data_IF_081530331668
#
_entry.id   IF_081530331668
#
_cell.length_a   1.000
_cell.length_b   1.000
_cell.length_c   1.000
_cell.angle_alpha   90.00
_cell.angle_beta   90.00
_cell.angle_gamma   90.00
#
_symmetry.space_group_name_H-M   'P 1'
#
loop_
_entity.id
_entity.type
_entity.pdbx_description
1 polymer ?
#
# COMPACT_ATOMS: atom_id res chain seq x y z
N UNK A 1 7.52 25.24 8.81
CA UNK A 1 7.46 23.63 7.53
C UNK A 1 6.62 23.02 7.83
N UNK A 2 5.83 23.08 6.24
CA UNK A 2 4.57 22.00 6.05
C UNK A 2 5.30 20.81 5.89
N UNK A 3 5.10 19.26 6.92
CA UNK A 3 5.44 18.44 6.79
C UNK A 3 4.80 18.13 5.54
N UNK A 4 5.86 17.25 4.44
CA UNK A 4 5.66 16.82 3.68
C UNK A 4 5.36 15.16 3.56
N UNK A 5 3.93 14.95 2.72
CA UNK A 5 3.70 13.33 3.08
C UNK A 5 5.60 12.27 2.80
N UNK A 6 5.08 11.87 4.24
CA UNK A 6 6.57 10.96 4.14
C UNK A 6 6.38 9.54 3.91
N UNK A 7 5.72 8.93 3.36
CA UNK A 7 5.68 7.24 3.02
C UNK A 7 4.48 7.19 2.48
N UNK A 8 4.11 5.93 1.60
CA UNK A 8 2.81 5.34 1.16
C UNK A 8 2.79 4.02 1.30
N UNK A 9 2.35 3.24 1.70
CA UNK A 9 1.72 1.93 2.35
C UNK A 9 0.73 1.63 1.71
N UNK A 10 0.90 -0.29 1.14
CA UNK A 10 -0.11 -0.58 0.75
C UNK A 10 -0.25 -1.89 1.79
N UNK A 11 -1.59 -1.72 1.75
CA UNK A 11 -2.17 -2.91 3.00
C UNK A 11 -3.01 -4.37 1.97
N UNK A 12 -2.90 -5.25 2.67
CA UNK A 12 -4.15 -6.42 2.29
C UNK A 12 -5.23 -6.82 3.01
N UNK A 13 -6.55 -6.98 2.44
CA UNK A 13 -6.86 -7.65 3.59
C UNK A 13 -7.33 -9.19 3.39
N UNK A 14 -7.63 -9.66 4.20
CA UNK A 14 -7.13 -11.26 4.22
C UNK A 14 -8.69 -12.19 4.40
N UNK A 15 -9.07 -13.12 3.86
CA UNK A 15 -10.81 -13.64 3.87
C UNK A 15 -10.45 -14.39 4.73
N UNK A 16 -11.87 -14.40 5.71
CA UNK A 16 -11.53 -15.49 6.66
C UNK A 16 -12.67 -16.48 6.27
N UNK A 17 -12.11 -18.00 6.20
CA UNK A 17 -13.18 -18.98 6.17
C UNK A 17 -13.62 -19.42 7.42
N UNK A 18 -14.86 -19.31 7.30
CA UNK A 18 -15.83 -19.82 8.06
C UNK A 18 -16.21 -21.05 7.81
N UNK A 19 -15.28 -22.14 8.20
CA UNK A 19 -14.98 -23.59 8.67
C UNK A 19 -16.44 -23.90 9.69
N UNK A 20 -17.54 -23.59 9.41
CA UNK A 20 -18.48 -24.54 10.14
C UNK A 20 -18.54 -25.61 10.53
N UNK A 21 -17.87 -25.77 11.53
CA UNK A 21 -17.83 -26.89 12.52
C UNK A 21 -17.53 -26.93 13.83
N UNK A 22 -18.69 -27.90 14.45
CA UNK A 22 -19.04 -27.84 15.66
C UNK A 22 -18.02 -27.80 16.80
N UNK A 23 -17.54 -27.09 17.10
CA UNK A 23 -16.60 -27.10 18.32
C UNK A 23 -16.15 -25.64 18.77
N UNK A 24 -16.58 -24.89 20.07
CA UNK A 24 -16.14 -23.84 20.60
C UNK A 24 -14.54 -23.34 20.42
N UNK A 25 -14.47 -22.67 19.28
CA UNK A 25 -12.62 -22.21 19.47
C UNK A 25 -12.67 -22.11 20.37
N UNK A 26 -11.26 -22.53 21.37
CA UNK A 26 -10.58 -21.76 22.46
C UNK A 26 -9.69 -20.86 21.69
N UNK A 27 -9.90 -19.15 21.65
CA UNK A 27 -8.81 -18.42 21.11
C UNK A 27 -7.78 -18.23 21.57
N UNK A 28 -7.14 -18.08 21.28
CA UNK A 28 -5.73 -18.06 22.30
C UNK A 28 -5.05 -16.38 22.05
N UNK A 29 -4.50 -15.79 23.01
CA UNK A 29 -4.17 -14.60 23.76
C UNK A 29 -2.93 -14.47 23.09
N UNK A 30 -1.68 -15.35 22.46
CA UNK A 30 -0.75 -15.58 21.74
C UNK A 30 -0.85 -16.08 20.41
N UNK A 31 -2.17 -15.95 20.03
CA UNK A 31 -2.34 -15.99 18.25
C UNK A 31 -1.61 -14.67 17.60
N UNK A 32 -0.92 -14.82 16.41
CA UNK A 32 -0.39 -13.69 15.85
C UNK A 32 0.99 -13.64 16.44
N UNK A 33 1.22 -14.68 17.10
CA UNK A 33 3.19 -14.88 17.57
C UNK A 33 3.70 -15.87 16.85
N UNK A 34 5.12 -15.83 16.63
CA UNK A 34 5.77 -16.26 16.13
C UNK A 34 5.75 -17.64 16.07
N UNK A 35 5.34 -18.38 17.34
CA UNK A 35 5.14 -19.63 17.41
C UNK A 35 3.57 -20.17 17.78
N UNK A 36 2.66 -19.23 17.33
CA UNK A 36 1.40 -19.58 16.98
C UNK A 36 0.87 -18.35 15.78
N UNK A 37 1.14 -18.57 14.65
CA UNK A 37 1.39 -17.22 13.36
C UNK A 37 -0.02 -17.71 13.24
N UNK A 38 -1.48 -16.01 12.50
CA UNK A 38 -2.21 -16.19 11.97
C UNK A 38 -2.12 -16.44 10.45
N UNK A 39 -3.09 -16.52 9.62
CA UNK A 39 -3.00 -16.46 8.56
C UNK A 39 -3.01 -15.45 7.50
N UNK A 40 -3.44 -13.95 8.27
CA UNK A 40 -3.17 -12.66 8.10
C UNK A 40 -3.78 -11.65 9.59
N UNK A 41 -3.58 -10.49 9.33
CA UNK A 41 -3.75 -9.58 10.56
C UNK A 41 -5.88 -9.63 10.47
N UNK A 42 -6.56 -9.92 9.58
CA UNK A 42 -7.56 -9.63 10.03
C UNK A 42 -8.46 -11.27 10.46
N UNK A 43 -7.27 -11.74 10.09
CA UNK A 43 -7.78 -13.33 11.17
C UNK A 43 -7.34 -13.38 12.49
N UNK A 44 -6.05 -12.42 12.73
CA UNK A 44 -5.91 -12.62 14.40
C UNK A 44 -6.79 -11.53 15.23
N UNK A 45 -7.04 -10.84 14.48
CA UNK A 45 -8.29 -10.08 15.24
C UNK A 45 -9.72 -10.77 15.30
N UNK A 46 -9.97 -11.43 14.35
CA UNK A 46 -10.86 -12.39 14.51
C UNK A 46 -10.65 -13.51 15.45
N UNK A 47 -9.60 -14.40 15.98
CA UNK A 47 -9.27 -15.14 16.64
C UNK A 47 -8.70 -15.26 18.37
N UNK A 48 -8.38 -14.06 18.15
CA UNK A 48 -7.49 -13.45 19.79
C UNK A 48 -8.80 -13.69 20.95
N UNK A 49 -8.20 -13.88 21.60
CA UNK A 49 -9.33 -13.75 23.06
C UNK A 49 -8.84 -12.12 23.23
N UNK A 50 -8.21 -11.21 22.87
CA UNK A 50 -7.96 -10.18 23.48
C UNK A 50 -8.15 -8.81 22.50
N UNK A 51 -8.68 -7.64 23.19
CA UNK A 51 -8.50 -6.68 22.39
C UNK A 51 -6.87 -6.08 21.37
N UNK A 52 -6.64 -7.15 20.48
CA UNK A 52 -5.77 -6.92 19.13
C UNK A 52 -5.48 -5.39 18.88
N UNK A 53 -4.62 -4.90 19.34
CA UNK A 53 -4.08 -3.25 18.90
C UNK A 53 -3.18 -3.18 17.71
N UNK A 54 -2.93 -1.85 17.29
CA UNK A 54 -2.01 -1.77 16.35
C UNK A 54 -0.65 -2.50 16.55
N UNK A 55 0.08 -2.86 15.73
CA UNK A 55 1.29 -3.34 16.66
C UNK A 55 1.91 -4.70 15.17
N UNK A 56 3.00 -5.09 15.50
CA UNK A 56 4.01 -5.89 14.45
C UNK A 56 3.39 -7.19 15.19
N UNK A 57 2.96 -8.29 14.39
CA UNK A 57 2.70 -9.78 15.05
C UNK A 57 2.98 -10.56 13.60
N UNK A 58 2.54 -12.12 13.76
CA UNK A 58 3.54 -12.47 12.62
C UNK A 58 2.65 -13.44 12.62
N UNK A 59 2.33 -13.78 10.74
CA UNK A 59 1.68 -14.90 9.89
C UNK A 59 2.31 -15.94 9.41
N UNK A 60 1.75 -16.44 8.85
CA UNK A 60 2.33 -17.49 7.55
C UNK A 60 0.99 -17.66 6.59
N UNK A 61 1.69 -18.07 5.21
CA UNK A 61 0.90 -18.02 4.05
C UNK A 61 1.25 -19.90 3.54
N UNK A 62 0.72 -20.64 3.14
CA UNK A 62 0.54 -22.18 3.11
C UNK A 62 1.66 -22.72 3.83
N UNK A 63 2.51 -23.69 3.36
CA UNK A 63 3.90 -24.16 4.10
C UNK A 63 5.02 -23.40 4.55
N UNK A 64 4.69 -21.84 4.80
CA UNK A 64 5.76 -20.98 4.46
C UNK A 64 6.32 -20.52 6.12
N UNK A 65 7.59 -20.36 6.74
CA UNK A 65 7.78 -20.31 7.82
C UNK A 65 7.33 -19.05 8.32
N UNK A 66 6.79 -18.74 9.43
CA UNK A 66 6.17 -17.39 9.99
C UNK A 66 7.06 -15.87 9.73
N UNK A 67 6.54 -15.03 9.22
CA UNK A 67 7.12 -13.70 9.15
C UNK A 67 6.79 -12.54 9.68
N UNK A 68 7.50 -11.56 10.33
CA UNK A 68 6.16 -10.55 10.76
C UNK A 68 5.89 -9.49 9.56
N UNK A 69 4.57 -9.00 10.53
CA UNK A 69 4.14 -7.83 9.82
C UNK A 69 3.18 -6.46 11.04
N UNK A 70 3.19 -5.82 10.07
CA UNK A 70 2.35 -4.51 10.64
C UNK A 70 1.44 -4.81 10.81
N UNK A 71 0.31 -4.99 11.44
CA UNK A 71 -1.45 -5.19 11.37
C UNK A 71 -1.66 -3.93 12.10
N UNK A 72 -3.16 -3.18 11.04
CA UNK A 72 -3.62 -2.08 11.53
C UNK A 72 -4.68 -2.63 12.16
N UNK A 73 -4.84 -3.23 13.60
CA UNK A 73 -6.08 -3.80 14.00
C UNK A 73 -7.33 -2.86 14.16
N UNK A 74 -7.14 -1.50 14.50
CA UNK A 74 -8.05 -0.80 14.65
C UNK A 74 -9.10 -0.04 13.54
N UNK A 75 -8.05 -1.08 12.69
CA UNK A 75 -9.26 -0.28 10.86
C UNK A 75 -9.20 -1.64 10.18
N UNK A 76 -9.18 -2.71 11.54
CA UNK A 76 -10.37 -4.30 11.24
C UNK A 76 -8.84 -5.14 10.76
N UNK A 77 -7.83 -4.59 10.82
CA UNK A 77 -7.07 -6.38 10.93
C UNK A 77 -6.06 -5.81 9.24
N UNK A 78 -5.63 -4.61 8.97
CA UNK A 78 -5.27 -4.81 7.24
C UNK A 78 -3.62 -4.85 8.18
N UNK A 79 -2.85 -6.03 6.87
CA UNK A 79 -1.77 -6.65 6.73
C UNK A 79 -1.12 -5.71 5.74
N UNK A 80 0.02 -5.20 6.33
CA UNK A 80 1.06 -4.41 6.00
C UNK A 80 1.99 -5.01 5.28
N UNK A 81 2.12 -4.82 3.37
CA UNK A 81 2.83 -5.48 2.43
C UNK A 81 3.72 -4.92 1.62
N UNK A 82 4.06 -3.59 1.66
CA UNK A 82 4.98 -2.23 0.81
C UNK A 82 4.56 -1.26 1.36
N UNK A 83 5.79 -0.59 1.39
CA UNK A 83 5.83 0.63 2.00
C UNK A 83 7.29 1.53 0.99
N UNK A 84 6.77 2.31 0.81
CA UNK A 84 7.90 3.79 0.00
C UNK A 84 7.84 4.35 0.90
N UNK A 85 9.19 4.89 0.61
CA UNK A 85 9.52 6.10 1.52
C UNK A 85 9.77 7.41 0.45
N UNK A 86 9.37 8.31 0.98
CA UNK A 86 9.52 9.64 0.15
C UNK A 86 10.78 9.79 -0.07
N UNK A 87 11.95 10.28 -0.85
CA UNK A 87 13.26 10.93 -1.04
C UNK A 87 14.45 9.51 -1.23
N UNK A 88 13.51 8.21 -1.31
CA UNK A 88 14.44 7.25 -1.03
C UNK A 88 14.59 7.10 -2.89
N UNK A 89 15.80 6.76 -3.50
CA UNK A 89 15.55 5.62 -4.44
C UNK A 89 15.21 3.82 -4.56
N UNK A 90 15.07 3.78 -5.49
CA UNK A 90 14.93 2.01 -5.77
C UNK A 90 13.85 1.64 -6.79
N UNK A 91 13.06 2.82 -7.35
CA UNK A 91 11.35 1.93 -8.48
C UNK A 91 10.47 1.99 -8.08
N UNK A 92 9.32 2.56 -7.45
CA UNK A 92 8.03 1.54 -7.11
C UNK A 92 7.80 0.26 -7.40
N UNK A 93 7.53 0.63 -9.07
CA UNK A 93 7.04 -0.34 -9.55
C UNK A 93 8.37 -1.66 -9.64
N UNK A 94 9.16 -1.38 -10.03
CA UNK A 94 10.44 -2.01 -9.67
C UNK A 94 10.68 -2.99 -8.49
N UNK A 95 10.65 -2.02 -7.41
CA UNK A 95 10.39 -2.58 -5.97
C UNK A 95 9.18 -3.93 -5.82
N UNK A 96 7.87 -3.36 -6.01
CA UNK A 96 6.96 -4.27 -6.01
C UNK A 96 6.55 -5.46 -6.65
N UNK A 97 7.51 -5.01 -8.10
CA UNK A 97 7.71 -6.65 -9.30
C UNK A 97 8.73 -7.27 -8.50
N UNK A 98 9.84 -6.62 -8.04
CA UNK A 98 10.88 -7.64 -7.54
C UNK A 98 10.26 -9.27 -7.05
N UNK A 99 10.99 -10.26 -7.39
CA UNK A 99 10.77 -11.69 -7.13
C UNK A 99 11.20 -12.00 -5.67
N UNK A 100 11.86 -10.99 -5.12
CA UNK A 100 12.21 -10.90 -3.76
C UNK A 100 11.47 -10.17 -2.93
N UNK A 101 11.12 -10.63 -1.43
CA UNK A 101 10.77 -9.60 -0.85
C UNK A 101 11.95 -8.32 -0.31
N UNK A 102 12.06 -7.57 0.46
CA UNK A 102 13.03 -6.07 0.84
C UNK A 102 12.14 -6.14 1.94
N UNK A 103 13.69 -6.25 2.94
CA UNK A 103 13.60 -5.74 4.18
C UNK A 103 12.14 -7.06 5.68
N UNK A 104 11.91 -7.79 4.64
CA UNK A 104 10.61 -8.73 5.71
C UNK A 104 10.79 -8.92 7.17
N UNK A 105 12.05 -8.91 7.62
CA UNK A 105 12.52 -9.41 8.74
C UNK A 105 12.80 -8.28 9.27
N UNK A 106 12.96 -7.07 9.28
CA UNK A 106 13.09 -6.17 10.05
C UNK A 106 12.25 -5.59 10.48
N UNK A 107 11.91 -5.34 11.92
CA UNK A 107 10.83 -4.99 12.50
C UNK A 107 11.41 -3.36 12.50
N UNK A 108 12.48 -2.60 12.06
CA UNK A 108 12.28 -1.02 12.04
C UNK A 108 11.53 -0.83 10.49
N UNK A 109 11.38 -1.83 9.49
CA UNK A 109 11.09 -1.15 8.10
C UNK A 109 9.26 -1.32 8.21
N UNK A 110 8.57 -2.07 10.00
CA UNK A 110 7.19 -2.33 9.60
C UNK A 110 6.90 -1.36 10.55
N UNK A 111 7.36 -0.26 11.19
CA UNK A 111 6.63 0.93 11.50
C UNK A 111 5.71 2.09 10.58
N UNK A 112 4.72 2.66 11.21
CA UNK A 112 4.23 3.89 9.89
C UNK A 112 4.76 5.13 9.59
N UNK A 113 6.31 4.96 10.14
CA UNK A 113 7.03 6.89 9.85
C UNK A 113 8.17 6.23 9.23
N UNK A 114 8.60 6.90 8.75
CA UNK A 114 9.55 7.42 8.10
C UNK A 114 11.15 6.86 8.13
N UNK A 115 11.58 6.73 9.32
CA UNK A 115 12.75 6.78 10.24
C UNK A 115 13.24 5.85 9.01
N UNK A 116 13.01 4.16 9.14
CA UNK A 116 13.73 3.38 8.27
C UNK A 116 14.06 3.91 6.92
N UNK A 117 15.11 4.38 6.14
CA UNK A 117 15.61 4.93 5.02
C UNK A 117 15.48 3.44 4.13
N UNK A 118 14.72 2.96 4.18
CA UNK A 118 14.63 2.05 2.94
C UNK A 118 13.01 1.59 2.50
N UNK A 119 12.51 1.08 1.53
CA UNK A 119 11.41 0.52 0.77
C UNK A 119 11.49 -1.04 1.54
N UNK A 120 10.04 -1.27 2.08
CA UNK A 120 9.72 -2.59 2.07
C UNK A 120 8.53 -2.97 1.38
N UNK A 121 9.08 -4.64 1.26
CA UNK A 121 7.43 -5.55 0.82
C UNK A 121 7.89 -6.97 1.36
N UNK A 122 7.20 -7.71 1.60
CA UNK A 122 6.92 -8.82 1.85
C UNK A 122 6.58 -9.46 1.20
N UNK A 123 6.17 -11.42 1.40
CA UNK A 123 6.44 -12.04 -0.07
C UNK A 123 4.86 -12.18 -0.43
N UNK A 124 3.67 -11.82 0.29
CA UNK A 124 2.50 -11.91 0.00
C UNK A 124 2.03 -10.90 -1.25
N UNK A 125 2.72 -9.94 -1.35
CA UNK A 125 2.48 -9.25 -2.95
C UNK A 125 3.38 -10.31 -4.25
N UNK A 126 4.34 -11.52 -3.82
CA UNK A 126 5.03 -12.41 -4.85
C UNK A 126 3.61 -13.62 -4.35
N UNK A 127 3.06 -14.01 -3.97
CA UNK A 127 2.08 -14.90 -3.33
C UNK A 127 1.24 -14.45 -3.64
N UNK A 128 0.01 -13.70 -4.32
CA UNK A 128 -0.96 -13.09 -4.59
C UNK A 128 -2.05 -14.02 -4.23
N UNK A 129 -1.80 -14.99 -5.15
CA UNK A 129 -2.42 -16.25 -5.76
C UNK A 129 -2.76 -17.39 -4.70
N UNK A 130 -1.84 -17.38 -3.76
CA UNK A 130 -2.35 -17.78 -2.41
C UNK A 130 -2.50 -17.10 -1.55
N UNK A 131 -2.18 -15.69 -1.01
CA UNK A 131 -3.23 -15.11 -0.28
C UNK A 131 -4.40 -14.83 -0.32
N UNK A 132 -4.79 -14.32 -1.50
CA UNK A 132 -6.13 -14.13 -1.58
C UNK A 132 -6.95 -13.21 -1.21
N UNK A 133 -6.07 -12.17 -1.21
CA UNK A 133 -6.76 -10.50 -0.54
C UNK A 133 -8.17 -10.57 -0.96
N UNK A 134 -8.90 -10.15 -0.54
CA UNK A 134 -10.44 -9.76 -0.42
C UNK A 134 -10.35 -8.00 -0.76
N UNK A 135 -9.63 -7.72 -0.13
CA UNK A 135 -8.93 -6.34 -0.29
C UNK A 135 -7.82 -5.80 -0.16
N UNK A 136 -7.72 -4.53 -0.60
CA UNK A 136 -6.50 -4.13 -0.79
C UNK A 136 -6.97 -2.37 -0.62
N UNK A 137 -5.56 -1.43 -0.12
CA UNK A 137 -5.79 -0.30 0.49
C UNK A 137 -4.67 0.35 -0.07
N UNK A 138 -4.32 1.40 -0.85
CA UNK A 138 -3.40 2.12 -0.40
C UNK A 138 -3.27 3.89 0.39
N UNK A 139 -2.49 3.98 1.52
CA UNK A 139 -2.77 4.93 2.20
C UNK A 139 -1.36 6.04 1.95
N UNK A 140 -1.60 7.10 1.98
CA UNK A 140 -0.56 8.16 2.34
C UNK A 140 -0.42 8.46 3.52
N UNK A 141 0.30 8.43 4.23
CA UNK A 141 1.10 8.57 5.59
C UNK A 141 2.07 10.00 5.74
N UNK A 142 1.63 11.17 6.83
CA UNK A 142 2.41 12.05 7.25
C UNK A 142 1.94 12.30 9.10
N UNK A 143 3.22 12.34 9.06
CA UNK A 143 3.13 12.60 10.90
C UNK A 143 2.57 11.15 11.60
N UNK A 144 2.81 9.87 11.03
CA UNK A 144 2.15 8.57 11.52
C UNK A 144 0.47 8.65 11.66
N UNK A 145 -0.26 9.65 10.41
CA UNK A 145 -1.39 9.27 10.08
C UNK A 145 -1.64 9.23 9.21
N UNK A 146 -2.71 8.81 8.54
CA UNK A 146 -3.31 8.20 7.33
C UNK A 146 -4.02 10.24 6.69
N UNK A 147 -3.56 9.92 5.83
CA UNK A 147 -3.93 11.33 4.92
C UNK A 147 -5.06 11.09 3.62
N UNK A 148 -4.74 10.05 2.96
CA UNK A 148 -5.15 9.66 1.47
C UNK A 148 -5.13 8.34 1.78
N UNK A 149 -6.73 7.53 1.68
CA UNK A 149 -6.93 6.45 1.72
C UNK A 149 -7.84 5.70 0.74
N UNK A 150 -7.20 4.94 -0.03
CA UNK A 150 -8.16 4.14 -1.45
C UNK A 150 -8.38 2.70 -1.22
N UNK A 151 -9.27 2.43 -1.45
CA UNK A 151 -9.65 0.75 -0.96
C UNK A 151 -10.09 0.52 -2.31
N UNK A 152 -10.40 -0.84 -2.59
CA UNK A 152 -10.04 -1.65 -3.87
C UNK A 152 -10.46 -2.92 -3.30
N UNK A 153 -11.26 -3.29 -4.17
CA UNK A 153 -12.13 -4.92 -4.14
C UNK A 153 -10.39 -5.75 -5.45
N UNK A 154 -9.79 -6.72 -4.14
CA UNK A 154 -8.58 -6.98 -4.66
C UNK A 154 -9.40 -8.39 -4.95
N UNK A 155 -10.65 -8.93 -4.72
CA UNK A 155 -11.52 -10.38 -4.90
C UNK A 155 -10.90 -10.77 -6.56
N UNK A 156 -10.21 -11.70 -6.56
CA UNK A 156 -10.28 -12.36 -8.17
C UNK A 156 -9.26 -11.30 -8.88
N UNK A 157 -8.37 -11.02 -8.29
CA UNK A 157 -7.10 -10.20 -8.96
C UNK A 157 -5.74 -10.57 -8.94
N UNK A 158 -4.55 -10.15 -9.42
CA UNK A 158 -3.39 -9.95 -9.15
C UNK A 158 -2.49 -9.29 -8.55
N UNK A 159 -1.38 -9.42 -9.06
CA UNK A 159 -0.38 -8.41 -7.50
C UNK A 159 -0.55 -6.95 -8.60
N UNK A 160 -0.85 -7.30 -10.02
CA UNK A 160 -0.38 -6.00 -10.71
C UNK A 160 -2.47 -5.18 -11.16
N UNK A 161 -3.25 -6.09 -11.67
CA UNK A 161 -4.32 -5.40 -11.88
C UNK A 161 -5.11 -5.12 -10.43
N UNK A 162 -5.15 -5.60 -9.56
CA UNK A 162 -5.97 -4.64 -8.29
C UNK A 162 -6.17 -3.23 -8.28
N UNK A 163 -4.42 -2.49 -8.49
CA UNK A 163 -4.53 -1.05 -8.61
C UNK A 163 -5.13 -0.20 -10.20
N UNK A 164 -6.46 -0.44 -10.42
CA UNK A 164 -7.00 -0.29 -11.29
C UNK A 164 -8.43 0.41 -10.83
N UNK A 165 -8.87 1.74 -12.03
CA UNK A 165 -10.45 2.43 -11.85
C UNK A 165 -11.49 1.41 -11.15
N UNK A 166 -11.36 0.17 -12.40
CA UNK A 166 -12.93 -0.43 -12.11
C UNK A 166 -13.01 -1.69 -10.69
N UNK A 167 -12.07 -1.33 -9.62
CA UNK A 167 -11.56 -2.10 -8.66
C UNK A 167 -11.77 -1.21 -7.41
N UNK A 168 -11.65 0.43 -7.42
CA UNK A 168 -11.82 1.19 -6.82
C UNK A 168 -13.54 1.13 -6.00
N UNK A 169 -13.45 1.04 -4.46
CA UNK A 169 -15.18 1.32 -4.27
C UNK A 169 -14.58 2.12 -3.19
N UNK A 170 -13.56 2.84 -2.66
CA UNK A 170 -13.78 4.04 -1.60
C UNK A 170 -12.41 4.95 -2.06
N UNK A 171 -12.67 6.16 -2.21
CA UNK A 171 -11.42 7.36 -2.44
C UNK A 171 -12.00 8.44 -1.82
N UNK A 172 -10.57 9.39 -1.41
CA UNK A 172 -10.67 10.93 -1.27
C UNK A 172 -10.94 11.74 -2.29
N UNK A 173 -11.22 10.99 -3.29
CA UNK A 173 -11.47 11.87 -4.32
C UNK A 173 -12.99 11.53 -5.31
N UNK A 174 -13.51 12.40 -4.58
CA UNK A 174 -15.27 12.32 -5.58
C UNK A 174 -15.45 11.74 -7.48
N UNK A 175 -14.31 12.76 -7.63
CA UNK A 175 -14.56 12.64 -9.31
C UNK A 175 -14.14 11.58 -9.70
N UNK A 176 -12.91 10.83 -9.10
CA UNK A 176 -12.08 9.94 -9.41
C UNK A 176 -12.53 8.71 -10.29
N UNK A 177 -13.98 7.99 -9.83
CA UNK A 177 -14.99 7.53 -11.02
C UNK A 177 -15.62 7.18 -12.03
N UNK A 178 -15.54 8.90 -12.46
CA UNK A 178 -16.74 9.92 -13.18
C UNK A 178 -15.73 10.36 -14.35
N UNK A 179 -14.35 10.98 -14.19
CA UNK A 179 -13.43 11.77 -14.82
C UNK A 179 -12.13 10.78 -15.88
N UNK A 180 -12.11 11.24 -17.08
CA UNK A 180 -11.25 10.25 -18.16
C UNK A 180 -10.00 9.88 -16.80
N UNK A 181 -9.29 8.11 -17.29
CA UNK A 181 -8.09 7.95 -17.04
C UNK A 181 -7.07 8.07 -18.04
N UNK A 182 -6.19 8.57 -18.08
CA UNK A 182 -5.12 8.44 -18.98
C UNK A 182 -3.89 7.17 -18.12
N UNK A 183 -3.65 7.47 -17.21
CA UNK A 183 -3.23 6.14 -16.63
C UNK A 183 -3.93 5.81 -14.99
N UNK A 184 -4.05 4.53 -14.53
CA UNK A 184 -4.48 4.18 -13.04
C UNK A 184 -3.94 3.00 -13.29
N UNK A 185 -1.78 2.71 -13.01
CA UNK A 185 -1.17 1.44 -13.16
C UNK A 185 -0.48 1.63 -12.07
N UNK A 186 -0.15 0.58 -11.36
CA UNK A 186 1.19 0.11 -11.02
C UNK A 186 2.17 0.55 -11.30
N UNK A 187 2.97 0.07 -12.36
CA UNK A 187 3.80 0.87 -13.66
C UNK A 187 3.50 1.90 -14.43
N UNK A 188 3.43 2.60 -14.67
CA UNK A 188 3.08 4.20 -15.28
C UNK A 188 4.11 4.02 -16.44
N UNK A 189 3.82 5.29 -17.34
CA UNK A 189 4.76 5.57 -17.94
C UNK A 189 6.42 6.03 -17.55
N UNK A 190 7.75 5.57 -18.19
CA UNK A 190 8.84 5.61 -18.30
C UNK A 190 9.89 6.10 -19.16
N UNK A 191 10.90 7.48 -18.96
CA UNK A 191 11.28 7.93 -19.67
C UNK A 191 13.02 7.76 -18.90
N UNK A 192 14.16 8.02 -19.89
CA UNK A 192 15.57 8.43 -19.38
C UNK A 192 15.32 8.77 -18.31
N UNK A 193 14.54 9.99 -17.58
CA UNK A 193 14.35 10.44 -16.60
C UNK A 193 13.84 10.39 -15.18
N UNK A 194 13.49 8.58 -15.76
CA UNK A 194 12.75 7.73 -14.31
C UNK A 194 11.50 7.03 -14.47
N UNK A 195 10.83 6.90 -14.00
CA UNK A 195 8.88 6.50 -14.18
C UNK A 195 8.10 7.26 -13.35
N UNK A 196 6.88 7.52 -13.70
CA UNK A 196 5.76 7.61 -12.29
C UNK A 196 4.74 6.68 -12.40
N UNK A 197 5.47 5.84 -11.19
CA UNK A 197 4.94 4.60 -10.75
C UNK A 197 3.82 4.82 -9.86
N UNK A 198 2.64 4.00 -9.68
CA UNK A 198 1.44 4.37 -8.88
C UNK A 198 0.50 5.36 -9.35
N UNK A 199 0.57 5.62 -10.66
CA UNK A 199 0.22 6.91 -11.24
C UNK A 199 -1.09 6.68 -11.24
N UNK A 200 -1.99 7.52 -11.39
CA UNK A 200 -3.28 8.03 -11.11
C UNK A 200 -3.59 9.56 -11.87
N UNK A 201 -3.71 9.16 -13.03
CA UNK A 201 -4.01 10.70 -13.70
C UNK A 201 -4.77 10.59 -15.06
N UNK A 202 -5.28 11.94 -15.00
CA UNK A 202 -6.33 12.27 -15.85
C UNK A 202 -6.14 12.75 -17.74
N UNK A 203 -5.22 13.75 -17.44
CA UNK A 203 -4.91 13.85 -18.67
C UNK A 203 -3.11 14.03 -18.64
N UNK A 204 -2.36 13.93 -19.97
CA UNK A 204 -1.43 14.63 -20.50
C UNK A 204 -1.62 15.91 -21.38
N UNK A 205 -1.24 16.85 -20.89
CA UNK A 205 -1.18 18.09 -21.48
C UNK A 205 -0.09 18.62 -22.28
N UNK A 206 1.50 18.19 -21.67
CA UNK A 206 2.75 18.12 -21.17
C UNK A 206 2.79 18.79 -19.95
N UNK A 207 3.92 19.52 -19.54
CA UNK A 207 4.20 19.29 -18.19
C UNK A 207 3.13 20.56 -17.35
N UNK A 208 3.19 21.72 -18.49
CA UNK A 208 2.07 23.24 -17.63
C UNK A 208 0.58 22.22 -17.61
N UNK A 209 0.46 21.72 -18.22
CA UNK A 209 -0.99 21.15 -18.06
C UNK A 209 -1.24 19.92 -17.42
N UNK A 210 -0.23 18.88 -17.32
CA UNK A 210 -0.51 17.52 -16.89
C UNK A 210 -1.07 17.55 -15.38
N UNK A 211 -2.06 17.08 -14.87
CA UNK A 211 -3.32 16.63 -13.93
C UNK A 211 -3.17 15.43 -14.22
N UNK A 212 -3.86 15.24 -12.61
CA UNK A 212 -4.62 13.77 -12.10
C UNK A 212 -4.18 14.25 -10.39
N UNK A 213 -4.73 12.92 -9.53
CA UNK A 213 -4.96 12.43 -8.36
C UNK A 213 -3.85 12.26 -7.57
N UNK A 214 -2.79 11.74 -8.08
CA UNK A 214 -1.88 10.77 -7.46
C UNK A 214 -0.41 10.30 -8.62
N UNK A 215 0.87 10.93 -8.28
CA UNK A 215 1.77 10.64 -8.94
C UNK A 215 3.08 9.86 -8.17
N UNK A 216 3.48 8.97 -8.38
CA UNK A 216 4.36 8.39 -7.29
C UNK A 216 5.90 8.05 -8.47
N UNK A 217 6.49 8.26 -7.88
CA UNK A 217 8.20 7.66 -8.31
C UNK A 217 9.44 8.64 -8.58
N UNK A 218 10.37 8.25 -9.14
CA UNK A 218 11.03 8.88 -9.83
C UNK A 218 11.24 9.72 -10.40
N UNK A 219 10.87 9.96 -11.57
CA UNK A 219 10.64 10.74 -13.11
C UNK A 219 10.58 12.17 -12.32
N UNK A 220 11.68 12.58 -13.18
CA UNK A 220 12.69 14.35 -12.85
C UNK A 220 12.29 14.67 -14.56
N UNK A 221 10.94 14.44 -15.35
CA UNK A 221 10.73 15.02 -16.47
C UNK A 221 10.35 16.52 -16.56
N UNK A 222 9.64 16.90 -15.36
CA UNK A 222 8.77 18.03 -14.83
C UNK A 222 9.17 18.79 -14.42
N UNK A 223 8.95 20.29 -14.43
CA UNK A 223 9.28 21.39 -12.86
C UNK A 223 8.13 20.65 -11.70
N UNK A 224 7.55 20.25 -11.74
CA UNK A 224 6.50 19.82 -10.86
C UNK A 224 7.10 18.89 -9.98
N UNK A 225 7.47 17.68 -10.89
CA UNK A 225 8.72 16.56 -10.04
C UNK A 225 9.61 16.80 -9.55
N UNK A 226 10.65 18.01 -9.99
CA UNK A 226 11.74 18.28 -9.46
C UNK A 226 11.52 19.87 -8.02
N UNK A 227 10.11 20.02 -7.79
CA UNK A 227 10.31 20.40 -6.56
C UNK A 227 10.57 19.66 -5.22
N UNK A 228 10.23 18.43 -5.64
CA UNK A 228 10.68 17.34 -4.03
C UNK A 228 12.04 16.87 -4.53
N UNK A 229 12.92 16.85 -3.22
CA UNK A 229 14.15 15.90 -2.99
C UNK A 229 13.81 14.69 -3.99
N UNK A 230 15.23 14.77 -4.27
CA UNK A 230 15.80 12.64 -5.29
C UNK A 230 15.41 12.13 -4.40
N UNK A 231 15.15 11.17 -4.90
CA UNK A 231 14.28 9.54 -4.82
C UNK A 231 12.98 9.75 -5.19
N UNK A 232 11.91 8.87 -4.41
CA UNK A 232 10.70 8.91 -4.57
C UNK A 232 9.67 10.00 -4.05
N UNK A 233 9.42 10.64 -5.13
CA UNK A 233 7.81 11.50 -4.84
C UNK A 233 6.69 10.82 -4.98
N UNK A 234 5.96 11.72 -3.81
CA UNK A 234 5.04 11.38 -3.75
C UNK A 234 3.66 12.88 -3.37
N UNK A 235 3.40 12.62 -5.09
CA UNK A 235 2.70 14.36 -5.15
C UNK A 235 1.57 13.52 -5.07
N UNK A 236 0.04 14.51 -5.07
CA UNK A 236 -1.25 13.68 -4.74
C UNK A 236 -2.32 15.23 -4.37
N UNK A 237 -3.28 15.07 -5.35
CA UNK A 237 -4.19 15.84 -5.09
C UNK A 237 -5.17 16.40 -3.54
N UNK A 238 -5.00 17.30 -2.89
CA UNK A 238 -5.38 17.72 -1.67
C UNK A 238 -6.52 18.32 -1.50
N UNK A 239 -7.36 18.23 -2.80
CA UNK A 239 -9.08 18.80 -2.95
C UNK A 239 -9.31 17.35 -3.23
N UNK A 240 -10.64 17.46 -3.05
CA UNK A 240 -11.66 16.12 -3.44
C UNK A 240 -11.71 16.12 -5.06
N UNK A 241 -10.80 16.42 -5.90
CA UNK A 241 -11.27 16.17 -7.28
C UNK A 241 -9.75 16.25 -7.92
N UNK A 242 -9.53 15.92 -8.79
CA UNK A 242 -7.74 15.84 -9.79
C UNK A 242 -7.33 17.71 -10.01
N UNK A 243 -6.19 17.52 -9.99
CA UNK A 243 -5.54 18.51 -9.81
C UNK A 243 -4.46 19.04 -11.18
N UNK A 244 -3.88 20.12 -11.55
CA UNK A 244 -3.12 20.12 -12.08
C UNK A 244 -1.65 19.71 -11.33
N UNK A 245 -0.40 19.48 -11.89
CA UNK A 245 -0.02 19.05 -11.04
C UNK A 245 1.26 20.25 -10.72
N UNK A 246 1.24 21.41 -11.03
CA UNK A 246 1.77 22.49 -10.59
C UNK A 246 1.32 23.52 -9.77
N UNK A 247 0.16 22.63 -9.34
CA UNK A 247 -0.36 23.59 -7.72
C UNK A 247 0.41 22.85 -6.57
N UNK A 248 0.97 22.57 -6.68
CA UNK A 248 1.53 21.94 -5.67
C UNK A 248 2.60 22.94 -4.77
#
# INVERSE_FOLDING_TARGET
MKLAIQCLLLFLFGFVLERAFGCKKHCAADYGSQGLPGSSCADILKQRCDDAKDGIYWITIGQSKPFPVFCNMEAGGWTLVFKLIAGISGGPAKTWRMPFPTYEYSLAALNTNNDFKHHYKNRLVQNWSVFKPSEARVVLYKGGKEEVVLRFNAANSNNVDWFSAAKVFESPWQDILSEKKNYFTVGGPCWSTGCRDFHINNAYGGCPADDGWLSVGESASCKWEKRFPAGVKLIYSKVATHVNYNTF
#
